data_IF_216557433176
#
_entry.id   IF_216557433176
#
_cell.length_a   1.000
_cell.length_b   1.000
_cell.length_c   1.000
_cell.angle_alpha   90.00
_cell.angle_beta   90.00
_cell.angle_gamma   90.00
#
_symmetry.space_group_name_H-M   'P 1'
#
loop_
_entity.id
_entity.type
_entity.pdbx_description
1 polymer ?
#
# COMPACT_ATOMS: atom_id res chain seq x y z
N UNK A 1 -6.35 0.61 15.39
CA UNK A 1 -6.48 1.97 15.12
C UNK A 1 -7.64 1.63 13.97
N UNK A 2 -8.27 2.32 13.93
CA UNK A 2 -9.64 1.98 12.40
C UNK A 2 -8.71 3.21 11.10
N UNK A 3 -8.86 2.37 10.35
CA UNK A 3 -9.19 2.84 8.73
C UNK A 3 -9.94 3.61 8.04
N UNK A 4 -9.39 4.62 8.32
CA UNK A 4 -10.39 5.74 7.63
C UNK A 4 -11.04 5.57 6.07
N UNK A 5 -9.37 5.54 5.50
CA UNK A 5 -9.47 5.09 3.61
C UNK A 5 -7.54 4.76 3.53
N UNK A 6 -7.94 4.10 2.00
CA UNK A 6 -6.42 3.78 1.33
C UNK A 6 -6.46 3.77 0.55
N UNK A 7 -5.34 4.97 0.04
CA UNK A 7 -5.29 5.95 -1.32
C UNK A 7 -4.03 5.20 -2.22
N UNK A 8 -4.23 4.99 -3.56
CA UNK A 8 -3.23 5.12 -4.18
C UNK A 8 -2.39 3.77 -4.02
N UNK A 9 -2.95 2.72 -3.82
CA UNK A 9 -2.05 1.40 -3.65
C UNK A 9 -1.45 0.84 -4.75
N UNK A 10 -0.19 0.45 -5.00
CA UNK A 10 0.12 -0.29 -6.07
C UNK A 10 1.46 -1.17 -5.75
N UNK A 11 1.38 -2.25 -6.33
CA UNK A 11 2.60 -3.38 -6.07
C UNK A 11 4.14 -2.58 -6.34
N UNK A 12 4.68 -3.29 -5.41
CA UNK A 12 6.02 -3.18 -5.90
C UNK A 12 7.04 -4.19 -6.52
N UNK A 13 8.09 -4.02 -6.87
CA UNK A 13 9.08 -5.20 -7.26
C UNK A 13 9.20 -6.06 -6.49
N UNK A 14 8.37 -6.27 -5.17
CA UNK A 14 8.77 -7.78 -4.80
C UNK A 14 7.38 -8.15 -4.03
N UNK A 15 6.43 -7.25 -4.93
CA UNK A 15 4.87 -7.92 -4.56
C UNK A 15 4.16 -7.41 -3.24
N UNK A 16 5.04 -6.86 -2.46
CA UNK A 16 4.25 -5.28 -1.82
C UNK A 16 3.65 -4.42 -1.99
N UNK A 17 2.60 -4.12 -1.53
CA UNK A 17 1.59 -3.48 -1.66
C UNK A 17 2.58 -1.91 -1.10
N UNK A 18 2.82 -0.83 -1.80
CA UNK A 18 2.93 0.49 -1.64
C UNK A 18 1.42 1.37 -1.47
N UNK A 19 1.22 2.13 -0.46
CA UNK A 19 0.04 3.07 -0.05
C UNK A 19 -0.01 3.93 0.71
N UNK A 20 -1.06 5.04 0.98
CA UNK A 20 -0.69 5.49 2.02
C UNK A 20 -2.38 5.67 2.68
N UNK A 21 -2.26 5.30 3.44
CA UNK A 21 -3.31 5.49 5.04
C UNK A 21 -4.13 6.29 5.63
N UNK A 22 -4.98 6.61 5.78
CA UNK A 22 -5.65 7.69 6.57
C UNK A 22 -6.68 6.78 7.72
N UNK A 23 -5.89 7.07 8.64
CA UNK A 23 -6.66 6.34 10.11
C UNK A 23 -7.56 7.55 10.51
N UNK A 24 -8.72 6.76 11.23
CA UNK A 24 -9.83 7.50 11.52
C UNK A 24 -8.95 8.54 12.71
N UNK A 25 -9.44 10.02 12.59
CA UNK A 25 -9.05 11.03 13.69
C UNK A 25 -7.47 11.53 13.05
N UNK A 26 -6.70 11.18 12.06
CA UNK A 26 -6.34 12.03 11.24
C UNK A 26 -6.29 12.96 10.15
N UNK A 27 -5.44 13.95 9.58
CA UNK A 27 -6.13 14.75 9.30
C UNK A 27 -5.04 14.74 7.87
N UNK A 28 -4.07 13.39 8.13
CA UNK A 28 -3.02 13.59 6.72
C UNK A 28 -2.84 11.91 5.99
N UNK A 29 -2.97 11.38 5.61
CA UNK A 29 -2.53 10.05 4.97
C UNK A 29 -0.94 9.98 5.16
N UNK A 30 -0.43 8.65 5.39
CA UNK A 30 0.85 8.28 6.10
C UNK A 30 1.35 7.62 5.11
N UNK A 31 2.36 7.47 4.49
CA UNK A 31 2.89 5.84 3.71
C UNK A 31 3.32 4.80 4.43
N UNK A 32 2.37 3.95 3.66
CA UNK A 32 2.47 2.36 4.31
C UNK A 32 3.19 1.17 3.16
N UNK A 33 3.40 0.58 3.52
CA UNK A 33 3.78 -0.50 2.39
C UNK A 33 3.73 -1.93 3.39
N UNK A 34 2.19 -2.39 2.80
CA UNK A 34 1.65 -4.02 3.55
C UNK A 34 2.27 -4.86 2.49
N UNK A 35 2.49 -6.12 3.48
CA UNK A 35 2.92 -7.17 3.34
C UNK A 35 2.08 -8.72 3.30
N UNK A 36 2.43 -9.74 3.11
CA UNK A 36 0.91 -10.36 3.31
C UNK A 36 1.51 -11.54 4.48
N UNK A 37 2.76 -10.73 5.15
CA UNK A 37 3.77 -11.99 5.99
C UNK A 37 3.83 -10.76 7.07
N UNK A 38 3.45 -9.67 7.36
CA UNK A 38 2.87 -8.34 8.19
C UNK A 38 2.36 -8.79 9.36
N UNK A 39 3.53 -9.16 10.70
CA UNK A 39 2.96 -9.67 12.10
C UNK A 39 1.83 -8.73 12.64
N UNK A 40 2.25 -7.22 12.73
CA UNK A 40 0.94 -6.62 12.65
C UNK A 40 -0.18 -6.53 12.41
N UNK A 41 -1.20 -6.43 13.57
CA UNK A 41 -2.70 -6.73 12.93
C UNK A 41 -3.38 -5.70 12.16
N UNK A 42 -2.48 -4.24 12.49
CA UNK A 42 -2.84 -2.93 11.14
C UNK A 42 -2.57 -4.02 10.13
N UNK A 43 -1.22 -3.57 10.28
CA UNK A 43 -0.71 -4.27 8.54
C UNK A 43 -1.78 -5.34 7.64
N UNK A 44 -1.47 -6.44 8.82
CA UNK A 44 -2.62 -7.39 7.64
C UNK A 44 -3.91 -6.77 7.63
N UNK A 45 -4.72 -6.33 8.64
CA UNK A 45 -5.70 -5.80 8.04
C UNK A 45 -5.99 -4.69 6.76
N UNK A 46 -4.71 -4.11 6.60
CA UNK A 46 -4.51 -3.31 5.32
C UNK A 46 -4.76 -4.15 4.48
N UNK A 47 -3.32 -5.38 4.39
CA UNK A 47 -3.21 -6.51 3.23
C UNK A 47 -4.52 -6.77 3.10
N UNK A 48 -5.53 -7.49 3.89
CA UNK A 48 -6.48 -7.98 3.87
C UNK A 48 -7.42 -7.19 3.14
N UNK A 49 -7.88 -5.74 3.30
CA UNK A 49 -8.67 -5.01 2.81
C UNK A 49 -8.07 -4.39 1.03
N UNK A 50 -6.78 -4.39 1.08
CA UNK A 50 -6.38 -4.01 -0.42
C UNK A 50 -6.35 -5.56 -1.33
N UNK A 51 -6.70 -6.62 -0.66
CA UNK A 51 -7.02 -7.54 -1.58
C UNK A 51 -8.38 -7.78 -2.32
N UNK A 52 -9.52 -6.99 -1.22
CA UNK A 52 -10.34 -7.36 -0.89
C UNK A 52 -11.51 -6.45 -1.65
N UNK A 53 -10.34 -5.55 -2.56
CA UNK A 53 -10.69 -4.66 -3.53
C UNK A 53 -12.13 -3.29 -3.04
N UNK A 54 -11.92 -3.53 -1.73
CA UNK A 54 -12.70 -2.68 -1.09
C UNK A 54 -12.20 -1.38 -1.43
N UNK A 55 -10.59 -1.28 -1.62
CA UNK A 55 -10.57 0.41 -1.82
C UNK A 55 -9.96 0.69 -3.33
N UNK A 56 -10.79 -0.41 -4.28
CA UNK A 56 -10.54 -0.68 -5.58
C UNK A 56 -9.36 -1.32 -6.06
N UNK A 57 -9.29 -1.03 -7.59
CA UNK A 57 -7.68 -1.64 -7.81
C UNK A 57 -6.38 -1.49 -7.34
N UNK A 58 -5.77 -2.60 -7.56
CA UNK A 58 -3.93 -1.92 -7.24
C UNK A 58 -3.57 -1.71 -8.19
N UNK A 59 -2.73 -0.55 -8.05
CA UNK A 59 -1.91 -0.79 -9.91
C UNK A 59 -0.99 -1.57 -9.62
N UNK A 60 -0.58 -2.19 -10.83
CA UNK A 60 0.68 -2.92 -11.09
C UNK A 60 1.37 -2.41 -11.05
N UNK A 61 3.20 -2.81 -10.77
CA UNK A 61 4.23 -2.71 -10.82
C UNK A 61 4.71 -2.16 -12.00
N UNK A 62 5.41 -0.88 -12.32
CA UNK A 62 5.60 -0.68 -13.96
C UNK A 62 7.06 0.22 -13.14
N UNK A 63 7.95 0.09 -14.24
CA UNK A 63 9.20 0.17 -14.08
C UNK A 63 9.56 1.44 -15.25
N UNK A 64 9.74 2.61 -14.25
CA UNK A 64 9.19 4.16 -14.83
C UNK A 64 10.87 4.25 -15.24
N UNK A 65 11.46 5.07 -16.13
CA UNK A 65 13.15 5.87 -16.97
C UNK A 65 13.62 6.24 -15.69
N UNK A 66 13.06 6.57 -14.78
CA UNK A 66 13.64 7.03 -13.44
C UNK A 66 14.12 5.56 -12.63
N UNK A 67 13.60 5.01 -12.59
CA UNK A 67 13.57 3.68 -12.15
C UNK A 67 14.75 3.19 -12.92
N UNK A 68 15.06 3.04 -13.73
CA UNK A 68 16.19 1.87 -14.56
C UNK A 68 17.28 3.13 -14.83
N UNK A 69 17.44 4.59 -14.31
CA UNK A 69 18.57 4.79 -14.29
C UNK A 69 19.18 4.75 -13.31
N UNK A 70 18.55 4.90 -11.97
CA UNK A 70 19.14 4.62 -10.48
C UNK A 70 19.08 3.22 -10.58
N UNK A 71 19.14 2.29 -11.23
CA UNK A 71 19.28 0.78 -11.64
C UNK A 71 20.80 0.45 -11.81
N UNK A 72 21.17 1.57 -12.41
CA UNK A 72 22.88 1.61 -13.23
C UNK A 72 24.05 1.79 -12.06
#
# INVERSE_FOLDING_TARGET
>A
MNIQEIKKPRYLESGVIDCEVLFEGMDTPIPYTATAEDTAKTGQQIWQELQSGKWGEIAPFTVTPEMLEAAK
#
